data_IF_848726786575
#
_entry.id   IF_848726786575
#
_cell.length_a   1.000
_cell.length_b   1.000
_cell.length_c   1.000
_cell.angle_alpha   90.00
_cell.angle_beta   90.00
_cell.angle_gamma   90.00
#
_symmetry.space_group_name_H-M   'P 1'
#
loop_
_entity.id
_entity.type
_entity.pdbx_description
1 polymer ?
#
# COMPACT_ATOMS: atom_id res chain seq x y z
N UNK A 1 2.74 -10.85 11.32
CA UNK A 1 3.76 -11.19 9.60
C UNK A 1 3.17 -10.01 8.78
N UNK A 2 3.27 -8.82 8.96
CA UNK A 2 2.34 -7.39 8.68
C UNK A 2 2.13 -7.35 7.36
N UNK A 3 1.77 -7.57 6.34
CA UNK A 3 1.53 -7.35 4.81
C UNK A 3 0.41 -6.66 4.68
N UNK A 4 0.62 -5.86 3.36
CA UNK A 4 -1.23 -4.79 2.83
C UNK A 4 -0.54 -5.03 1.58
N UNK A 5 -1.98 -5.58 1.54
CA UNK A 5 -2.53 -5.67 0.10
C UNK A 5 -3.28 -4.26 -0.77
N UNK A 6 -2.86 -4.01 -1.60
CA UNK A 6 -3.16 -2.75 -2.06
C UNK A 6 -3.34 -3.18 -3.77
N UNK A 7 -4.14 -2.95 -3.82
CA UNK A 7 -5.26 -3.13 -5.92
C UNK A 7 -5.57 -1.90 -6.55
N UNK A 8 -4.38 -1.06 -7.30
CA UNK A 8 -5.08 0.01 -7.43
C UNK A 8 -5.87 -0.56 -9.19
N UNK A 9 -6.85 0.01 -9.77
CA UNK A 9 -7.31 0.21 -10.72
C UNK A 9 -7.50 1.45 -11.70
N UNK A 10 -8.06 1.55 -12.63
CA UNK A 10 -7.75 2.90 -13.86
C UNK A 10 -8.07 3.90 -13.14
N UNK A 11 -8.98 4.39 -11.97
CA UNK A 11 -9.34 5.17 -11.36
C UNK A 11 -8.87 5.61 -10.33
N UNK A 12 -8.69 4.80 -9.88
CA UNK A 12 -7.44 4.64 -8.28
C UNK A 12 -6.02 4.49 -8.25
N UNK A 13 -5.42 5.64 -8.87
CA UNK A 13 -3.36 4.69 -8.80
C UNK A 13 -3.38 4.07 -7.10
N UNK A 14 -2.18 3.64 -6.95
CA UNK A 14 -1.39 2.89 -5.91
C UNK A 14 -1.58 3.75 -5.13
N UNK A 15 -0.87 5.35 -5.73
CA UNK A 15 -0.51 6.61 -4.78
C UNK A 15 -2.07 6.33 -3.71
N UNK A 16 -3.29 6.75 -4.69
CA UNK A 16 -4.52 6.68 -3.91
C UNK A 16 -4.78 5.60 -3.51
N UNK A 17 -4.43 4.76 -3.76
CA UNK A 17 -5.04 3.69 -2.76
C UNK A 17 -4.21 3.44 -1.45
N UNK A 18 -3.02 3.47 -1.36
CA UNK A 18 -2.31 3.64 -0.48
C UNK A 18 -2.56 4.93 1.07
N UNK A 19 -2.76 6.22 0.30
CA UNK A 19 -3.28 7.09 0.91
C UNK A 19 -4.68 6.55 1.87
N UNK A 20 -5.79 6.31 0.97
CA UNK A 20 -6.74 5.92 1.38
C UNK A 20 -6.70 4.98 2.41
N UNK A 21 -5.86 3.93 2.53
CA UNK A 21 -5.83 2.48 3.34
C UNK A 21 -4.86 2.88 4.72
N UNK A 22 -4.10 3.96 4.53
CA UNK A 22 -3.48 4.85 5.61
C UNK A 22 -4.40 5.49 6.22
N UNK A 23 -5.42 6.39 5.66
CA UNK A 23 -6.22 6.86 6.63
C UNK A 23 -7.14 6.26 7.57
N UNK A 24 -7.35 5.50 6.60
CA UNK A 24 -8.33 4.25 7.22
C UNK A 24 -7.63 3.12 8.76
N UNK A 25 -6.65 3.36 8.31
CA UNK A 25 -5.96 2.70 9.14
C UNK A 25 -5.23 3.08 10.78
N UNK A 26 -4.98 4.49 9.99
CA UNK A 26 -4.91 5.76 11.66
C UNK A 26 -5.98 6.27 11.76
N UNK A 27 -7.65 6.03 10.91
CA UNK A 27 -8.32 6.57 11.92
C UNK A 27 -9.18 5.21 13.38
N UNK A 28 -9.07 4.18 12.17
CA UNK A 28 -9.18 3.02 13.52
C UNK A 28 -7.96 2.65 14.61
N UNK A 29 -6.75 2.65 14.46
CA UNK A 29 -6.03 3.24 15.29
C UNK A 29 -6.25 3.99 16.74
N UNK A 30 -6.78 5.36 15.94
CA UNK A 30 -7.16 6.41 16.72
C UNK A 30 -8.71 6.33 17.65
N UNK A 31 -9.37 5.09 16.65
CA UNK A 31 -10.52 4.83 17.63
C UNK A 31 -10.50 3.97 18.50
N UNK A 32 -9.44 2.78 18.21
CA UNK A 32 -9.01 1.12 19.00
C UNK A 32 -8.24 1.95 20.35
N UNK A 33 -7.98 3.07 20.58
CA UNK A 33 -7.03 3.22 21.72
C UNK A 33 -5.87 2.77 21.63
N UNK A 34 -4.51 3.02 22.19
CA UNK A 34 -3.36 2.48 22.50
C UNK A 34 -2.90 1.22 22.79
N UNK A 35 -2.76 0.58 22.02
CA UNK A 35 -3.01 -0.92 22.41
C UNK A 35 -3.01 -1.91 21.21
N UNK A 36 -3.17 -1.52 19.47
CA UNK A 36 -3.19 -2.26 18.46
C UNK A 36 -1.80 -2.31 18.09
N UNK A 37 -0.81 -2.82 18.29
CA UNK A 37 0.80 -2.35 17.83
C UNK A 37 0.64 -3.10 16.79
N UNK A 38 -0.59 -3.65 16.39
CA UNK A 38 -0.51 -4.42 14.90
C UNK A 38 -1.15 -3.43 13.47
N UNK A 39 -1.73 -2.73 14.03
CA UNK A 39 -1.98 -1.20 13.37
C UNK A 39 -1.17 -0.51 13.21
N UNK A 40 -0.42 0.21 14.61
CA UNK A 40 0.97 0.58 14.48
C UNK A 40 1.70 0.52 13.11
N UNK A 41 2.42 -1.12 13.34
CA UNK A 41 2.85 -1.46 12.10
C UNK A 41 2.52 -1.20 10.76
N UNK A 42 1.23 -1.40 10.70
CA UNK A 42 0.83 -1.17 9.34
C UNK A 42 0.51 -0.20 8.90
N UNK A 43 0.29 0.99 9.88
CA UNK A 43 0.93 2.29 9.49
C UNK A 43 1.87 2.68 9.09
N UNK A 44 3.41 2.37 10.03
CA UNK A 44 4.67 3.36 9.41
C UNK A 44 4.73 1.94 8.06
N UNK A 45 4.28 1.00 7.60
CA UNK A 45 4.49 0.00 6.93
C UNK A 45 4.20 1.09 5.54
N UNK A 46 2.69 1.53 5.66
CA UNK A 46 2.26 2.45 4.47
C UNK A 46 2.38 3.76 4.45
N UNK A 47 3.35 4.61 5.87
CA UNK A 47 3.58 5.47 5.70
C UNK A 47 5.42 5.59 5.27
N UNK A 48 6.67 4.40 5.59
CA UNK A 48 7.42 4.63 5.00
C UNK A 48 7.27 4.41 3.38
N UNK A 49 6.16 3.83 2.90
CA UNK A 49 6.29 3.42 1.17
C UNK A 49 5.36 4.83 1.06
N UNK A 50 4.75 5.25 1.55
CA UNK A 50 4.93 7.06 1.08
C UNK A 50 5.52 7.88 0.65
N UNK A 51 6.43 7.68 1.44
CA UNK A 51 7.43 8.37 1.65
C UNK A 51 9.17 8.06 0.75
N UNK A 52 8.99 6.55 0.40
CA UNK A 52 10.30 6.40 -0.21
C UNK A 52 9.52 5.41 -1.79
N UNK A 53 8.20 5.40 -2.05
CA UNK A 53 7.64 4.68 -3.13
C UNK A 53 8.13 5.78 -4.42
N UNK A 54 8.49 5.37 -5.90
CA UNK A 54 8.18 5.60 -6.77
C UNK A 54 7.17 5.79 -7.77
N UNK A 55 5.87 6.61 -7.10
CA UNK A 55 4.70 6.31 -7.61
C UNK A 55 4.77 7.01 -9.20
N UNK A 56 5.07 7.56 -9.69
CA UNK A 56 5.40 8.00 -11.20
C UNK A 56 6.05 6.57 -11.62
N UNK A 57 6.62 6.18 -11.50
CA UNK A 57 7.12 4.69 -12.23
C UNK A 57 6.35 3.40 -12.01
N UNK A 58 5.43 3.30 -10.58
CA UNK A 58 4.55 2.22 -10.67
C UNK A 58 3.36 2.57 -10.99
N UNK A 59 2.66 3.83 -11.08
CA UNK A 59 1.87 4.52 -12.08
C UNK A 59 1.42 3.76 -13.05
N UNK A 60 3.17 4.03 -13.62
CA UNK A 60 3.78 4.00 -15.62
C UNK A 60 3.14 2.54 -15.64
N UNK A 61 3.76 1.72 -14.99
CA UNK A 61 3.91 0.24 -14.93
C UNK A 61 2.49 -0.20 -14.83
N UNK A 62 1.95 0.20 -13.79
CA UNK A 62 0.18 -0.97 -13.78
C UNK A 62 -0.77 -0.41 -14.85
N UNK A 63 -0.61 1.04 -14.74
CA UNK A 63 -1.42 1.74 -15.88
C UNK A 63 -1.16 1.02 -17.31
N UNK A 64 0.30 0.33 -18.16
CA UNK A 64 0.19 -0.20 -18.79
C UNK A 64 -0.22 -1.65 -18.77
N UNK A 65 -0.39 -2.38 -17.42
CA UNK A 65 -0.99 -3.88 -17.46
C UNK A 65 -2.69 -3.50 -17.57
N UNK A 66 -3.09 -2.71 -17.05
CA UNK A 66 -4.22 -2.14 -16.70
C UNK A 66 -5.26 -2.26 -17.79
N UNK A 67 -4.21 -1.50 -18.37
CA UNK A 67 -5.00 -0.93 -19.93
C UNK A 67 -5.27 -2.19 -20.89
N UNK A 68 -3.97 -3.41 -20.72
CA UNK A 68 -3.74 -4.70 -21.29
C UNK A 68 -5.12 -5.39 -20.38
N UNK A 69 -5.59 -4.81 -19.88
CA UNK A 69 -7.24 -6.29 -19.14
C UNK A 69 -6.72 -6.86 -17.97
N UNK A 70 -5.34 -6.73 -17.45
CA UNK A 70 -4.40 -7.36 -16.29
C UNK A 70 -5.02 -7.01 -14.99
N UNK A 71 -4.94 -7.49 -14.00
CA UNK A 71 -5.14 -6.40 -12.93
C UNK A 71 -3.95 -6.75 -12.22
N UNK A 72 -3.62 -5.37 -11.22
CA UNK A 72 -2.51 -5.43 -10.40
C UNK A 72 -2.48 -5.77 -9.22
N UNK A 73 -1.72 -6.34 -8.45
CA UNK A 73 -1.79 -6.62 -6.76
C UNK A 73 -0.39 -5.60 -6.42
N UNK A 74 -0.69 -4.75 -5.38
CA UNK A 74 0.84 -4.23 -4.40
C UNK A 74 0.89 -5.24 -3.00
N UNK A 75 1.95 -5.72 -3.07
CA UNK A 75 2.15 -6.68 -1.03
C UNK A 75 2.95 -6.00 -1.00
N UNK A 76 2.65 -4.86 0.07
CA UNK A 76 3.70 -4.26 1.11
C UNK A 76 3.59 -5.30 2.32
N UNK A 77 5.32 -4.99 2.61
CA UNK A 77 5.98 -6.24 3.82
C UNK A 77 7.05 -5.55 4.40
N UNK A 78 7.48 -5.83 5.96
CA UNK A 78 8.34 -5.24 6.26
C UNK A 78 8.92 -6.76 6.02
N UNK A 79 10.79 -6.14 5.68
CA UNK A 79 11.71 -6.89 5.93
C UNK A 79 13.17 -6.45 5.93
N UNK A 80 13.61 -7.05 6.98
CA UNK A 80 14.63 -6.24 7.69
C UNK A 80 14.69 -4.84 8.40
N UNK A 81 13.40 -4.41 8.57
CA UNK A 81 12.83 -3.57 9.14
C UNK A 81 12.86 -1.89 8.48
N UNK A 82 12.58 -2.50 6.72
CA UNK A 82 12.34 -1.50 6.01
C UNK A 82 10.84 -2.09 5.31
N UNK A 83 10.73 -1.05 5.25
CA UNK A 83 9.46 -1.31 3.76
C UNK A 83 9.71 -1.62 2.36
N UNK A 84 9.21 -2.59 2.37
CA UNK A 84 9.22 -3.35 0.63
C UNK A 84 7.79 -3.40 0.24
N UNK A 85 8.22 -4.04 -1.29
CA UNK A 85 6.60 -4.23 -1.84
C UNK A 85 7.35 -4.72 -3.18
N UNK A 86 5.96 -5.76 -3.23
CA UNK A 86 5.63 -6.76 -4.44
C UNK A 86 4.76 -6.45 -5.64
N UNK A 87 4.97 -6.29 -6.62
CA UNK A 87 4.02 -5.76 -7.61
C UNK A 87 3.98 -7.43 -8.05
N UNK A 88 2.46 -7.83 -7.72
CA UNK A 88 2.07 -9.05 -8.60
C UNK A 88 0.77 -8.67 -10.16
N UNK A 89 1.00 -9.75 -10.86
CA UNK A 89 0.09 -9.51 -12.14
C UNK A 89 -1.06 -10.92 -11.48
N UNK A 90 -2.40 -10.20 -11.86
CA UNK A 90 -3.28 -11.74 -11.81
C UNK A 90 -4.05 -10.90 -13.03
#
# INVERSE_FOLDING_TARGET
MDQIELVPDLSHCIETVARKEYENLARSYLQAGKGDSELGEKIELLRSFLESADFRKLRKQSEGYLLKGQKVKFTLYRERGKAKYRMLRC
#
